data_IF_174775682173
#
_entry.id   IF_174775682173
#
_cell.length_a   1.000
_cell.length_b   1.000
_cell.length_c   1.000
_cell.angle_alpha   90.00
_cell.angle_beta   90.00
_cell.angle_gamma   90.00
#
_symmetry.space_group_name_H-M   'P 1'
#
loop_
_entity.id
_entity.type
_entity.pdbx_description
1 polymer ?
#
# COMPACT_ATOMS: atom_id res chain seq x y z
N UNK A 1 -26.94 -21.68 -52.58
CA UNK A 1 -28.26 -22.07 -51.87
C UNK A 1 -28.14 -22.17 -50.47
N UNK A 2 -27.02 -21.05 -49.69
CA UNK A 2 -28.10 -20.34 -48.95
C UNK A 2 -28.94 -20.81 -47.42
N UNK A 3 -28.07 -21.43 -46.59
CA UNK A 3 -28.77 -20.69 -45.16
C UNK A 3 -28.03 -19.97 -44.05
N UNK A 4 -27.45 -18.89 -44.20
CA UNK A 4 -27.21 -18.27 -43.36
C UNK A 4 -28.79 -17.36 -42.70
N UNK A 5 -29.17 -18.10 -41.46
CA UNK A 5 -29.87 -17.73 -40.64
C UNK A 5 -29.30 -17.98 -39.13
N UNK A 6 -28.44 -17.04 -38.25
CA UNK A 6 -29.68 -16.03 -37.80
C UNK A 6 -29.21 -16.74 -36.18
N UNK A 7 -28.20 -16.68 -35.60
CA UNK A 7 -28.61 -16.65 -34.07
C UNK A 7 -27.49 -15.62 -33.62
N UNK A 8 -27.79 -14.80 -33.41
CA UNK A 8 -27.01 -13.28 -32.91
C UNK A 8 -27.07 -13.46 -31.66
N UNK A 9 -25.27 -13.26 -30.89
CA UNK A 9 -25.21 -12.40 -29.87
C UNK A 9 -25.52 -13.72 -28.64
N UNK A 10 -24.50 -14.71 -28.02
CA UNK A 10 -24.31 -14.87 -27.00
C UNK A 10 -22.60 -14.06 -26.68
N UNK A 11 -22.31 -12.81 -26.35
CA UNK A 11 -21.34 -12.03 -25.70
C UNK A 11 -21.70 -11.84 -24.33
N UNK A 12 -21.91 -12.75 -23.42
CA UNK A 12 -22.82 -12.13 -22.03
C UNK A 12 -22.36 -13.25 -21.01
N UNK A 13 -21.41 -12.74 -20.52
CA UNK A 13 -21.02 -13.59 -19.14
C UNK A 13 -19.67 -13.86 -18.53
N UNK A 14 -18.54 -14.42 -19.12
CA UNK A 14 -17.60 -14.90 -18.99
C UNK A 14 -16.52 -13.16 -19.29
N UNK A 15 -16.75 -12.71 -20.27
CA UNK A 15 -15.93 -10.86 -20.30
C UNK A 15 -16.35 -9.99 -19.08
N UNK A 16 -17.66 -9.96 -18.99
CA UNK A 16 -17.97 -9.13 -17.83
C UNK A 16 -17.48 -9.51 -16.90
N UNK A 17 -17.29 -10.85 -16.54
CA UNK A 17 -16.39 -11.13 -15.06
C UNK A 17 -15.13 -10.61 -14.92
N UNK A 18 -14.85 -10.57 -16.26
CA UNK A 18 -13.12 -10.30 -16.57
C UNK A 18 -13.13 -8.61 -16.36
N UNK A 19 -13.83 -7.86 -16.77
CA UNK A 19 -13.56 -6.53 -16.50
C UNK A 19 -13.91 -6.34 -14.67
N UNK A 20 -14.68 -7.27 -14.25
CA UNK A 20 -15.13 -7.05 -12.95
C UNK A 20 -13.99 -7.67 -11.67
N UNK A 21 -13.26 -8.94 -12.25
CA UNK A 21 -11.92 -9.51 -11.56
C UNK A 21 -10.87 -8.18 -12.11
N UNK A 22 -11.02 -7.04 -12.49
CA UNK A 22 -10.18 -6.12 -12.60
C UNK A 22 -9.96 -5.04 -12.39
N UNK A 23 -10.89 -5.08 -11.01
CA UNK A 23 -11.04 -4.20 -9.68
C UNK A 23 -10.00 -4.58 -8.93
N UNK A 24 -9.13 -3.34 -8.63
CA UNK A 24 -8.27 -2.88 -8.02
C UNK A 24 -7.37 -3.14 -7.34
N UNK A 25 -6.58 -4.08 -8.31
CA UNK A 25 -5.78 -4.74 -8.22
C UNK A 25 -4.33 -4.03 -9.03
N UNK A 26 -3.84 -2.81 -8.17
CA UNK A 26 -2.97 -2.04 -8.57
C UNK A 26 -1.82 -3.25 -8.73
N UNK A 27 -1.08 -2.97 -9.96
CA UNK A 27 0.00 -4.40 -10.17
C UNK A 27 1.19 -4.76 -8.49
N UNK A 28 1.56 -6.01 -7.98
CA UNK A 28 1.83 -5.69 -6.58
C UNK A 28 3.39 -4.65 -7.18
N UNK A 29 3.65 -4.76 -8.30
CA UNK A 29 4.94 -3.43 -7.99
C UNK A 29 4.48 -2.34 -7.94
N UNK A 30 3.59 -1.58 -8.14
CA UNK A 30 3.29 -0.63 -7.84
C UNK A 30 2.65 -0.45 -6.60
N UNK A 31 2.37 -1.06 -5.86
CA UNK A 31 1.59 -1.26 -4.46
C UNK A 31 3.04 -1.10 -3.54
N UNK A 32 3.75 -2.26 -3.82
CA UNK A 32 5.07 -1.88 -2.95
C UNK A 32 5.88 -0.52 -3.20
N UNK A 33 5.73 0.19 -4.60
CA UNK A 33 6.55 1.73 -5.28
C UNK A 33 5.99 2.39 -4.01
N UNK A 34 4.32 2.46 -4.27
CA UNK A 34 4.02 3.65 -3.48
C UNK A 34 4.01 3.17 -1.49
N UNK A 35 3.79 1.85 -1.32
CA UNK A 35 3.79 1.77 0.19
C UNK A 35 5.77 2.11 0.61
N UNK A 36 6.68 2.26 -0.20
CA UNK A 36 7.87 2.92 -0.34
C UNK A 36 8.09 4.04 -0.38
N UNK A 37 7.39 4.94 -1.32
CA UNK A 37 7.10 6.39 -1.12
C UNK A 37 6.84 6.72 0.33
N UNK A 38 5.51 6.16 0.66
CA UNK A 38 4.85 6.19 2.11
C UNK A 38 5.72 6.52 3.36
N UNK A 39 6.76 5.16 3.50
CA UNK A 39 7.73 5.09 4.68
C UNK A 39 8.61 6.03 4.35
N UNK A 40 8.91 6.46 2.88
CA UNK A 40 9.83 7.69 2.78
C UNK A 40 9.56 8.88 3.38
N UNK A 41 8.42 9.15 3.09
CA UNK A 41 7.51 10.61 3.65
C UNK A 41 7.45 10.45 4.92
N UNK A 42 7.48 8.77 5.12
CA UNK A 42 6.60 9.22 6.97
C UNK A 42 8.29 9.28 7.88
N UNK A 43 9.03 8.60 7.36
CA UNK A 43 10.73 8.91 7.44
C UNK A 43 11.28 10.22 7.72
N UNK A 44 10.95 11.05 6.59
CA UNK A 44 11.14 12.59 6.14
C UNK A 44 10.28 13.02 7.05
N UNK A 45 8.95 13.29 7.43
CA UNK A 45 7.87 13.79 8.39
C UNK A 45 8.64 13.73 10.06
N UNK A 46 8.94 12.40 10.41
CA UNK A 46 9.66 12.08 11.59
C UNK A 46 10.97 12.71 11.83
N UNK A 47 11.64 12.66 10.93
CA UNK A 47 13.05 13.29 11.02
C UNK A 47 13.01 15.30 11.11
N UNK A 48 12.02 15.49 10.39
CA UNK A 48 11.73 17.12 10.44
C UNK A 48 11.02 17.44 11.70
N UNK A 49 10.02 16.33 12.46
CA UNK A 49 9.16 16.80 13.94
C UNK A 49 10.08 16.93 14.91
N UNK A 50 11.37 15.63 15.23
CA UNK A 50 12.79 15.22 15.63
C UNK A 50 13.03 16.98 16.14
N UNK A 51 13.85 17.57 14.58
CA UNK A 51 14.37 18.50 14.17
C UNK A 51 13.77 19.24 14.96
N UNK A 52 12.08 19.89 14.32
CA UNK A 52 11.50 21.29 15.45
C UNK A 52 11.30 21.22 16.61
N UNK A 53 10.87 19.68 17.16
CA UNK A 53 11.12 19.17 18.39
C UNK A 53 12.23 19.07 19.33
N UNK A 54 13.56 19.26 19.06
CA UNK A 54 15.07 18.88 19.60
C UNK A 54 14.77 19.55 21.04
N UNK A 55 14.52 21.05 21.22
CA UNK A 55 14.53 21.92 22.23
C UNK A 55 13.85 21.31 23.57
N UNK A 56 12.63 20.85 23.12
CA UNK A 56 11.59 19.78 24.04
C UNK A 56 11.80 18.70 24.43
N UNK A 57 12.71 17.97 23.13
CA UNK A 57 13.08 16.43 23.68
C UNK A 57 14.42 16.44 23.94
N UNK A 58 15.07 17.32 24.43
CA UNK A 58 16.11 17.72 25.07
C UNK A 58 15.70 17.85 26.87
N UNK A 59 14.71 18.43 27.08
CA UNK A 59 14.54 18.40 28.18
C UNK A 59 13.46 17.62 28.59
N UNK A 60 12.79 16.57 28.23
CA UNK A 60 12.24 15.59 28.59
C UNK A 60 12.55 14.32 27.56
N UNK A 61 13.37 13.71 28.61
CA UNK A 61 13.75 12.32 27.67
C UNK A 61 12.70 11.06 27.83
N UNK A 62 11.88 10.91 28.84
CA UNK A 62 10.29 10.65 28.85
C UNK A 62 9.40 11.18 27.52
N UNK A 63 9.35 12.42 27.11
CA UNK A 63 8.83 12.41 25.49
C UNK A 63 9.33 11.93 24.63
N UNK A 64 10.63 12.19 24.64
CA UNK A 64 11.86 11.54 23.72
C UNK A 64 11.58 10.42 23.31
N UNK A 65 11.78 9.08 24.49
CA UNK A 65 11.80 7.47 24.36
C UNK A 65 9.40 7.04 24.11
N UNK A 66 8.89 8.33 24.41
CA UNK A 66 6.97 8.28 24.05
C UNK A 66 7.15 7.73 22.81
N UNK A 67 7.66 9.54 22.40
CA UNK A 67 7.81 9.49 20.86
C UNK A 67 8.42 8.28 19.77
N UNK A 68 9.54 7.92 20.31
CA UNK A 68 10.45 7.17 19.42
C UNK A 68 9.55 5.44 19.71
N UNK A 69 9.07 5.29 20.88
CA UNK A 69 8.15 4.21 20.56
C UNK A 69 6.76 4.26 19.67
N UNK A 70 5.98 5.46 19.98
CA UNK A 70 4.96 5.29 18.90
C UNK A 70 5.63 5.36 17.61
N UNK A 71 6.52 6.02 17.10
CA UNK A 71 7.35 5.74 16.18
C UNK A 71 7.74 3.96 15.61
N UNK A 72 8.37 3.74 16.22
CA UNK A 72 8.66 2.31 15.83
C UNK A 72 7.65 1.17 16.08
N UNK A 73 6.07 1.63 16.54
CA UNK A 73 4.93 0.97 16.46
C UNK A 73 4.41 1.01 15.13
N UNK A 74 4.40 2.41 14.48
CA UNK A 74 4.00 2.88 12.89
C UNK A 74 5.10 1.96 12.02
N UNK A 75 6.46 1.65 12.34
CA UNK A 75 7.19 1.35 11.55
C UNK A 75 6.90 -0.29 11.68
N UNK A 76 6.65 -0.93 12.84
CA UNK A 76 6.58 -2.07 12.69
C UNK A 76 5.08 -2.14 11.70
N UNK A 77 4.31 -1.57 12.08
CA UNK A 77 2.82 -1.78 11.06
C UNK A 77 3.57 -1.73 9.40
N UNK A 78 4.18 -0.84 9.31
CA UNK A 78 4.39 -0.48 7.67
C UNK A 78 5.05 -2.24 7.36
N UNK A 79 6.06 -3.04 8.50
CA UNK A 79 6.97 -3.75 7.62
C UNK A 79 6.01 -4.58 8.02
N UNK A 80 4.80 -5.00 8.77
CA UNK A 80 3.87 -6.27 8.66
C UNK A 80 3.46 -5.96 7.21
N UNK A 81 2.87 -4.74 6.84
CA UNK A 81 2.03 -4.64 5.88
C UNK A 81 2.53 -5.39 4.74
N UNK A 82 4.35 -4.61 4.03
CA UNK A 82 5.25 -5.33 3.46
C UNK A 82 5.43 -6.59 3.15
N UNK A 83 5.85 -7.76 4.56
CA UNK A 83 5.95 -9.22 4.88
C UNK A 83 4.56 -9.35 4.31
N UNK A 84 3.42 -8.75 4.41
CA UNK A 84 2.02 -9.55 3.74
C UNK A 84 2.26 -9.41 2.37
N UNK A 85 2.68 -8.41 2.03
CA UNK A 85 2.51 -8.49 0.42
C UNK A 85 3.92 -9.25 -0.31
N UNK A 86 4.89 -9.72 0.00
CA UNK A 86 5.54 -9.89 -0.17
C UNK A 86 5.18 -11.61 -0.63
N UNK A 87 4.60 -12.21 0.62
CA UNK A 87 4.03 -13.37 0.67
C UNK A 87 2.80 -13.77 -0.32
N UNK A 88 1.84 -12.66 0.05
CA UNK A 88 0.93 -12.85 -1.52
C UNK A 88 1.22 -12.93 -2.57
N UNK A 89 2.27 -12.11 -2.78
CA UNK A 89 2.81 -12.06 -4.55
C UNK A 89 4.02 -12.97 -4.89
N UNK A 90 5.09 -13.56 -3.80
CA UNK A 90 5.82 -14.56 -4.29
C UNK A 90 6.68 -14.27 -4.93
N UNK A 91 7.18 -13.12 -4.68
CA UNK A 91 8.94 -12.74 -5.32
C UNK A 91 9.73 -13.78 -4.99
#
# INVERSE_FOLDING_TARGET
>A
MSQQEKTQNVPQGRDILNWKIKTLARSPREMMITQSIFIAAYMTGCTLYMWGGWIMFSDSLYSLVGTVLAFAGIFSYFTGLLIRQKTIYNY
#
